data_IF_780187802053
#
_entry.id   IF_780187802053
#
_cell.length_a   1.000
_cell.length_b   1.000
_cell.length_c   1.000
_cell.angle_alpha   90.00
_cell.angle_beta   90.00
_cell.angle_gamma   90.00
#
_symmetry.space_group_name_H-M   'P 1'
#
loop_
_entity.id
_entity.type
_entity.pdbx_description
1 polymer ?
#
# COMPACT_ATOMS: atom_id res chain seq x y z
N UNK A 1 20.65 -1.00 -31.50
CA UNK A 1 21.47 -0.90 -29.98
C UNK A 1 21.31 1.08 -28.99
N UNK A 2 20.81 0.95 -28.73
CA UNK A 2 20.22 1.93 -27.55
C UNK A 2 21.34 2.47 -27.28
N UNK A 3 21.83 3.94 -27.42
CA UNK A 3 23.10 4.68 -26.70
C UNK A 3 23.01 4.49 -25.12
N UNK A 4 23.94 3.97 -24.38
CA UNK A 4 24.07 3.68 -23.33
C UNK A 4 23.93 5.10 -22.31
N UNK A 5 22.28 4.80 -22.09
CA UNK A 5 22.02 6.18 -21.06
C UNK A 5 21.82 5.94 -19.94
N UNK A 6 23.05 6.41 -19.37
CA UNK A 6 23.25 6.41 -17.68
C UNK A 6 22.07 7.17 -17.15
N UNK A 7 21.26 6.61 -16.39
CA UNK A 7 20.16 7.03 -16.11
C UNK A 7 18.69 7.78 -16.56
N UNK A 8 17.80 6.15 -16.94
CA UNK A 8 16.80 6.33 -17.68
C UNK A 8 15.58 6.21 -16.70
N UNK A 9 15.17 7.97 -15.99
CA UNK A 9 14.03 7.67 -15.04
C UNK A 9 13.12 7.63 -16.03
N UNK A 10 12.23 6.83 -15.06
CA UNK A 10 10.68 6.65 -15.59
C UNK A 10 9.93 7.33 -14.29
N UNK A 11 8.87 7.89 -15.30
CA UNK A 11 7.87 8.67 -13.80
C UNK A 11 6.21 7.57 -13.82
N UNK A 12 5.62 7.26 -12.96
CA UNK A 12 4.38 6.64 -13.22
C UNK A 12 3.26 7.54 -12.12
N UNK A 13 2.51 7.20 -12.30
CA UNK A 13 1.15 8.01 -11.35
C UNK A 13 -0.06 6.89 -12.01
N UNK A 14 -0.59 5.71 -10.79
CA UNK A 14 -1.88 5.24 -10.72
C UNK A 14 -2.64 5.81 -9.80
N UNK A 15 -4.18 5.59 -9.80
CA UNK A 15 -5.20 5.67 -9.11
C UNK A 15 -6.10 4.96 -9.17
N UNK A 16 -6.17 3.86 -7.62
CA UNK A 16 -6.92 2.95 -7.76
C UNK A 16 -8.63 3.03 -6.69
N UNK A 17 -9.35 3.00 -6.78
CA UNK A 17 -10.63 2.91 -6.51
C UNK A 17 -11.31 1.43 -6.01
N UNK A 18 -11.72 1.05 -4.60
CA UNK A 18 -12.24 0.55 -4.52
C UNK A 18 -13.67 0.43 -3.49
N UNK A 19 -14.74 0.43 -4.33
CA UNK A 19 -16.08 0.47 -3.46
C UNK A 19 -16.37 0.31 -2.42
N UNK A 20 -16.82 1.25 -1.20
CA UNK A 20 -17.37 0.98 0.12
C UNK A 20 -18.57 0.57 0.39
N UNK A 21 -19.05 -0.15 1.01
CA UNK A 21 -20.79 -0.04 1.63
C UNK A 21 -20.91 1.01 2.44
N UNK A 22 -22.42 0.86 3.28
CA UNK A 22 -22.72 1.96 4.04
C UNK A 22 -23.26 0.94 5.08
N UNK A 23 -22.09 1.00 5.89
CA UNK A 23 -22.64 0.23 7.53
C UNK A 23 -23.71 0.24 8.08
N UNK A 24 -24.51 1.49 7.64
CA UNK A 24 -25.24 1.73 8.64
C UNK A 24 -26.96 1.29 7.72
N UNK A 25 -26.91 1.09 6.23
CA UNK A 25 -28.08 0.94 5.93
C UNK A 25 -29.11 -0.69 6.15
N UNK A 26 -28.66 -1.15 6.87
CA UNK A 26 -29.29 -2.53 7.24
C UNK A 26 -29.96 -2.87 6.44
N UNK A 27 -29.42 -3.20 4.92
CA UNK A 27 -29.56 -3.43 4.38
C UNK A 27 -28.46 -4.86 3.93
N UNK A 28 -29.50 -6.56 4.19
CA UNK A 28 -28.75 -7.86 3.89
C UNK A 28 -27.86 -7.92 2.77
N UNK A 29 -27.48 -6.76 1.83
CA UNK A 29 -26.70 -7.07 0.24
C UNK A 29 -25.64 -6.15 0.90
N UNK A 30 -24.53 -6.48 0.95
CA UNK A 30 -22.83 -5.98 0.89
C UNK A 30 -22.87 -5.25 -0.65
N UNK A 31 -22.43 -3.82 -0.73
CA UNK A 31 -22.06 -3.59 -2.16
C UNK A 31 -20.65 -3.10 -2.18
N UNK A 32 -20.15 -2.59 -1.16
CA UNK A 32 -18.23 -2.75 -1.29
C UNK A 32 -17.61 -4.02 -2.14
N UNK A 33 -16.22 -3.38 -2.55
CA UNK A 33 -15.28 -4.18 -3.56
C UNK A 33 -15.17 -5.34 -2.38
N UNK A 34 -14.95 -6.95 -2.74
CA UNK A 34 -14.44 -7.66 -2.35
C UNK A 34 -13.27 -8.23 -3.18
N UNK A 35 -12.10 -8.37 -1.94
CA UNK A 35 -10.87 -9.07 -3.18
C UNK A 35 -10.91 -10.03 -2.92
N UNK A 36 -10.73 -10.82 -4.37
CA UNK A 36 -10.84 -12.05 -4.59
C UNK A 36 -9.29 -12.66 -4.17
N UNK A 37 -8.52 -11.42 -4.12
CA UNK A 37 -6.85 -12.03 -3.97
C UNK A 37 -5.96 -11.32 -3.05
N UNK A 38 -5.13 -11.61 -2.74
CA UNK A 38 -4.30 -11.00 -1.69
C UNK A 38 -3.56 -9.80 -3.05
N UNK A 39 -2.79 -8.42 -2.78
CA UNK A 39 -1.95 -7.99 -3.34
C UNK A 39 -2.36 -6.81 -4.23
N UNK A 40 -3.92 -6.32 -4.39
CA UNK A 40 -4.55 -6.10 -5.64
C UNK A 40 -4.59 -4.22 -5.56
N UNK A 41 -4.01 -3.91 -4.93
CA UNK A 41 -4.18 -2.26 -4.42
C UNK A 41 -2.43 -1.89 -4.60
N UNK A 42 -1.82 -2.08 -3.94
CA UNK A 42 -0.24 -1.47 -3.99
C UNK A 42 -0.05 -0.98 -2.47
N UNK A 43 1.33 -0.62 -2.34
CA UNK A 43 1.79 -0.19 -1.20
C UNK A 43 2.61 -1.78 -0.71
N UNK A 44 3.34 -1.83 0.28
CA UNK A 44 4.12 -2.92 1.15
C UNK A 44 3.30 -3.75 2.33
N UNK A 45 3.44 -2.04 3.30
CA UNK A 45 2.41 -2.43 4.50
C UNK A 45 1.18 -2.08 4.32
N UNK A 46 0.95 -1.07 3.62
CA UNK A 46 -0.98 -0.75 3.35
C UNK A 46 -1.26 -2.55 3.35
N UNK A 47 -1.18 -2.58 2.03
CA UNK A 47 -1.51 -4.55 1.80
C UNK A 47 -1.63 -5.42 3.04
N UNK A 48 -0.97 -4.99 3.78
CA UNK A 48 -0.92 -5.98 5.23
C UNK A 48 -1.95 -5.43 6.09
N UNK A 49 -2.44 -4.41 6.23
CA UNK A 49 -3.09 -3.49 7.31
C UNK A 49 -4.22 -3.65 7.26
N UNK A 50 -4.60 -3.68 5.67
CA UNK A 50 -6.29 -3.32 5.24
C UNK A 50 -6.65 -4.19 3.90
N UNK A 51 -7.40 -5.32 3.92
CA UNK A 51 -8.55 -5.65 3.26
C UNK A 51 -9.37 -4.78 2.32
N UNK A 52 -8.76 -5.24 1.18
CA UNK A 52 -8.93 -4.07 0.05
C UNK A 52 -10.59 -3.52 -0.12
N UNK A 53 -11.20 -2.92 0.20
CA UNK A 53 -12.48 -2.60 0.23
C UNK A 53 -12.33 -0.95 0.73
N UNK A 54 -13.12 -0.15 0.02
CA UNK A 54 -13.81 1.03 0.67
C UNK A 54 -12.38 2.36 1.10
N UNK A 55 -11.42 2.06 -0.43
CA UNK A 55 -10.62 2.65 -0.45
C UNK A 55 -10.17 3.35 -1.64
N UNK A 56 -9.31 4.39 -1.52
CA UNK A 56 -8.94 5.53 -2.50
C UNK A 56 -7.25 4.94 -2.31
N UNK A 57 -6.79 4.76 -3.45
CA UNK A 57 -4.98 5.06 -3.74
C UNK A 57 -4.96 5.72 -4.68
N UNK A 58 -3.88 6.75 -4.22
CA UNK A 58 -2.90 7.86 -5.40
C UNK A 58 -1.25 7.19 -4.97
N UNK A 59 -1.16 6.73 -6.06
CA UNK A 59 0.27 6.37 -6.50
C UNK A 59 1.35 7.01 -7.06
N UNK A 60 2.20 7.46 -7.11
CA UNK A 60 3.36 8.32 -7.94
C UNK A 60 4.97 7.52 -7.24
N UNK A 61 4.88 7.40 -8.49
CA UNK A 61 6.22 6.36 -8.49
C UNK A 61 7.27 6.99 -9.60
N UNK A 62 8.80 6.81 -8.85
CA UNK A 62 9.61 7.12 -9.76
C UNK A 62 10.52 5.59 -9.80
N UNK A 63 11.26 5.63 -10.97
CA UNK A 63 12.21 4.62 -11.10
C UNK A 63 13.57 5.06 -12.04
N UNK A 64 14.68 4.43 -11.63
CA UNK A 64 15.90 5.02 -12.31
C UNK A 64 16.87 3.43 -12.11
N UNK A 65 17.74 3.47 -13.06
CA UNK A 65 18.98 2.69 -13.27
C UNK A 65 19.97 3.23 -13.15
N UNK A 66 20.68 3.57 -11.94
CA UNK A 66 22.26 4.25 -11.89
C UNK A 66 22.97 3.22 -12.33
N UNK A 67 23.05 2.26 -12.31
CA UNK A 67 23.84 1.18 -13.19
C UNK A 67 23.04 0.51 -13.44
N UNK A 68 23.59 -0.17 -14.56
CA UNK A 68 22.74 -1.50 -15.65
C UNK A 68 22.30 -2.41 -14.67
N UNK A 69 23.18 -2.99 -14.15
CA UNK A 69 22.46 -4.24 -12.86
C UNK A 69 21.99 -4.23 -11.71
N UNK A 70 21.35 -2.06 -11.61
CA UNK A 70 20.71 -1.60 -10.12
C UNK A 70 19.53 -0.87 -10.61
N UNK A 71 18.43 -1.33 -10.16
CA UNK A 71 17.36 -0.49 -10.26
C UNK A 71 16.79 -0.16 -8.55
N UNK A 72 16.56 1.42 -8.89
CA UNK A 72 15.48 2.25 -7.61
C UNK A 72 14.36 2.79 -8.15
N UNK A 73 13.49 1.87 -7.13
CA UNK A 73 12.33 2.65 -7.36
C UNK A 73 11.89 3.29 -6.33
N UNK A 74 11.34 4.23 -5.85
CA UNK A 74 10.56 5.14 -4.99
C UNK A 74 8.91 5.15 -5.23
N UNK A 75 8.07 4.61 -4.35
CA UNK A 75 6.33 4.96 -4.56
C UNK A 75 6.22 5.30 -3.37
N UNK A 76 5.11 6.58 -3.75
CA UNK A 76 4.64 7.24 -2.72
C UNK A 76 3.04 7.28 -3.19
N UNK A 77 2.45 7.10 -1.48
CA UNK A 77 0.73 6.39 -1.93
C UNK A 77 0.22 7.80 -0.56
N UNK A 78 -0.89 8.31 -1.39
CA UNK A 78 -2.03 8.71 -0.55
C UNK A 78 -3.03 7.91 -0.73
N UNK A 79 -3.55 7.41 0.68
CA UNK A 79 -4.90 6.58 0.65
C UNK A 79 -5.67 7.03 1.67
N UNK A 80 -6.81 7.03 1.45
CA UNK A 80 -8.41 7.24 1.97
C UNK A 80 -9.86 6.66 1.72
N UNK A 81 -10.46 6.55 2.96
CA UNK A 81 -11.74 6.19 2.96
C UNK A 81 -12.32 6.69 1.34
N UNK A 82 -13.41 6.15 0.74
CA UNK A 82 -14.31 6.03 0.00
C UNK A 82 -15.16 6.58 0.89
N UNK A 83 -16.18 5.65 2.12
CA UNK A 83 -17.08 6.41 3.11
C UNK A 83 -16.42 6.26 4.31
N UNK A 84 -16.31 7.20 5.24
CA UNK A 84 -16.19 7.11 6.58
C UNK A 84 -16.68 6.92 7.53
N UNK A 85 -16.46 6.21 8.92
CA UNK A 85 -16.91 5.61 9.62
C UNK A 85 -18.07 6.63 10.16
N UNK A 86 -19.35 6.39 10.49
CA UNK A 86 -20.00 6.91 11.44
C UNK A 86 -20.24 6.94 12.41
N UNK A 87 -20.99 8.18 13.86
CA UNK A 87 -21.27 7.44 15.07
C UNK A 87 -20.45 7.67 16.07
N UNK A 88 -19.53 6.71 16.33
CA UNK A 88 -18.95 6.39 17.58
C UNK A 88 -17.53 6.38 17.22
N UNK A 89 -16.17 6.24 17.82
CA UNK A 89 -15.22 5.88 17.34
C UNK A 89 -15.62 3.66 17.10
N UNK A 90 -14.93 3.82 16.22
CA UNK A 90 -15.34 1.87 15.98
C UNK A 90 -14.35 0.91 15.99
N UNK A 91 -14.03 -0.05 16.65
CA UNK A 91 -13.02 -1.02 15.89
C UNK A 91 -12.95 -1.84 15.06
N UNK A 92 -12.50 -1.58 14.01
CA UNK A 92 -12.27 -2.63 12.92
C UNK A 92 -11.36 -3.28 12.66
N UNK A 93 -11.54 -4.61 12.03
CA UNK A 93 -10.41 -5.36 11.44
C UNK A 93 -10.19 -4.77 10.38
N UNK A 94 -9.47 -4.01 9.39
CA UNK A 94 -8.94 -3.31 8.42
C UNK A 94 -9.08 -4.70 7.39
N UNK A 95 -8.07 -6.03 7.43
CA UNK A 95 -7.62 -6.64 6.33
C UNK A 95 -8.92 -7.63 6.27
N UNK A 96 -10.31 -8.07 6.96
CA UNK A 96 -11.07 -8.58 7.25
C UNK A 96 -11.12 -10.02 7.64
N UNK A 97 -9.46 -10.37 8.34
CA UNK A 97 -8.71 -11.58 8.75
C UNK A 97 -9.24 -11.44 10.15
N UNK A 98 -9.86 -12.44 10.56
CA UNK A 98 -10.01 -12.90 12.20
C UNK A 98 -9.06 -11.99 12.98
N UNK A 99 -7.78 -13.13 12.52
CA UNK A 99 -6.59 -13.30 13.41
C UNK A 99 -5.97 -11.38 13.23
N UNK A 100 -5.88 -10.81 12.52
CA UNK A 100 -5.15 -9.60 12.49
C UNK A 100 -5.58 -8.62 13.49
N UNK A 101 -4.81 -7.35 13.73
CA UNK A 101 -4.83 -6.49 14.94
C UNK A 101 -6.06 -5.86 14.29
N UNK A 102 -6.76 -5.03 15.44
CA UNK A 102 -8.00 -4.36 15.07
C UNK A 102 -7.13 -2.71 15.18
N UNK A 103 -8.13 -2.26 14.65
CA UNK A 103 -7.90 -0.63 14.79
C UNK A 103 -8.74 0.21 14.91
N UNK A 104 -9.04 1.68 15.84
CA UNK A 104 -9.77 2.37 16.13
C UNK A 104 -9.99 3.14 15.36
N UNK A 105 -11.27 3.44 14.66
CA UNK A 105 -11.18 4.52 13.77
C UNK A 105 -12.34 5.44 14.24
N UNK A 106 -12.06 6.75 13.78
CA UNK A 106 -12.21 7.80 14.14
C UNK A 106 -13.41 8.01 13.07
N UNK A 107 -14.59 9.12 13.57
CA UNK A 107 -16.15 8.93 12.73
C UNK A 107 -15.38 10.05 11.77
N UNK A 108 -16.43 9.95 11.06
CA UNK A 108 -16.05 10.85 9.62
C UNK A 108 -15.23 11.52 9.17
N UNK A 109 -14.08 10.94 9.59
CA UNK A 109 -12.31 10.61 8.82
C UNK A 109 -12.63 10.02 8.14
N UNK A 110 -11.49 10.33 6.81
CA UNK A 110 -11.19 9.44 5.60
C UNK A 110 -9.86 9.06 4.93
N UNK A 111 -9.16 10.16 6.07
CA UNK A 111 -7.68 10.09 5.34
C UNK A 111 -6.81 8.77 6.14
N UNK A 112 -6.66 7.51 5.64
CA UNK A 112 -6.06 6.50 6.27
C UNK A 112 -4.34 6.68 6.11
N UNK A 113 -3.48 7.63 5.38
CA UNK A 113 -2.36 8.28 5.78
C UNK A 113 -1.55 7.87 4.76
N UNK A 114 -0.20 8.10 4.27
CA UNK A 114 0.55 7.81 3.52
C UNK A 114 1.65 6.90 3.82
N UNK A 115 2.23 6.18 2.24
CA UNK A 115 2.60 5.35 2.30
C UNK A 115 3.99 5.54 1.43
N UNK A 116 4.97 5.59 1.80
CA UNK A 116 6.41 5.74 0.93
C UNK A 116 7.79 4.31 1.00
N UNK A 117 7.22 3.43 -0.24
CA UNK A 117 8.29 2.28 -0.51
C UNK A 117 9.70 2.33 -1.65
N UNK A 118 10.55 1.77 -0.81
CA UNK A 118 11.80 1.67 -1.48
C UNK A 118 12.24 0.83 -1.95
N UNK A 119 12.34 0.08 -3.19
CA UNK A 119 12.71 -0.55 -3.74
C UNK A 119 14.34 -0.48 -4.07
N UNK A 120 15.20 -1.26 -4.36
CA UNK A 120 16.85 -1.51 -4.96
C UNK A 120 16.62 -2.91 -4.97
N UNK A 121 16.89 -3.38 -6.35
CA UNK A 121 17.21 -4.07 -7.23
C UNK A 121 18.51 -4.63 -7.83
N UNK A 122 18.95 -5.54 -7.91
CA UNK A 122 20.59 -5.45 -8.20
C UNK A 122 20.82 -7.09 -8.28
N UNK A 123 20.24 -7.06 -9.60
CA UNK A 123 20.75 -8.38 -11.04
C UNK A 123 22.42 -8.78 -10.49
N UNK A 124 22.90 -9.16 -9.53
CA UNK A 124 24.06 -10.03 -9.08
C UNK A 124 24.63 -11.09 -10.52
N UNK A 125 23.79 -11.89 -10.77
CA UNK A 125 24.39 -12.85 -12.48
C UNK A 125 22.96 -12.96 -12.93
N UNK A 126 22.98 -13.47 -14.25
CA UNK A 126 22.27 -13.50 -15.35
C UNK A 126 21.12 -14.63 -14.23
N UNK A 127 20.93 -15.36 -13.07
CA UNK A 127 20.84 -15.78 -12.21
C UNK A 127 20.01 -15.91 -10.96
N UNK A 128 20.81 -15.08 -10.45
CA UNK A 128 20.90 -14.25 -9.36
C UNK A 128 20.03 -12.96 -9.29
N UNK A 129 18.98 -12.43 -8.41
CA UNK A 129 18.47 -11.11 -7.94
C UNK A 129 18.78 -10.84 -6.37
N UNK A 130 18.76 -9.67 -6.25
CA UNK A 130 19.02 -9.69 -5.03
C UNK A 130 17.83 -8.06 -4.79
N UNK A 131 16.90 -8.18 -3.25
CA UNK A 131 16.31 -7.30 -3.23
C UNK A 131 16.25 -6.64 -2.07
N UNK A 132 16.05 -5.61 -1.80
CA UNK A 132 15.94 -4.61 -0.72
C UNK A 132 14.63 -3.86 -0.59
N UNK A 133 13.63 -3.79 0.31
CA UNK A 133 12.41 -2.96 0.11
C UNK A 133 12.37 -2.65 1.20
N UNK A 134 12.15 -1.53 1.82
CA UNK A 134 12.11 -0.37 3.11
C UNK A 134 10.73 0.47 2.76
N UNK A 135 9.60 0.25 3.56
CA UNK A 135 8.53 0.50 3.72
C UNK A 135 8.12 1.19 5.19
N UNK A 136 8.00 2.61 4.66
CA UNK A 136 7.17 3.50 6.29
C UNK A 136 5.68 4.02 5.42
N UNK A 137 4.67 3.70 6.68
CA UNK A 137 3.29 3.80 6.57
C UNK A 137 3.24 4.52 7.77
N UNK A 138 2.38 5.78 7.75
CA UNK A 138 2.24 7.18 8.34
C UNK A 138 0.67 7.25 8.08
N UNK A 139 0.17 6.91 9.59
CA UNK A 139 -1.30 7.18 9.57
C UNK A 139 -1.68 8.07 9.32
N UNK A 140 -2.88 8.52 9.22
CA UNK A 140 -3.91 9.62 8.93
C UNK A 140 -4.83 9.53 10.21
N UNK A 141 -5.46 10.74 9.81
CA UNK A 141 -6.27 11.24 10.66
C UNK A 141 -7.93 10.57 10.85
N UNK A 142 -7.96 9.34 9.90
CA UNK A 142 -8.98 8.45 9.99
C UNK A 142 -8.65 7.29 11.08
N UNK A 143 -7.50 6.71 11.83
CA UNK A 143 -6.58 6.29 13.21
C UNK A 143 -6.92 7.31 14.39
N UNK A 144 -7.61 6.34 15.22
CA UNK A 144 -7.11 7.13 16.65
C UNK A 144 -5.87 7.05 17.38
N UNK A 145 -5.42 8.20 18.34
CA UNK A 145 -4.28 8.19 19.01
C UNK A 145 -4.00 6.98 19.29
N UNK A 146 -4.41 6.22 19.47
CA UNK A 146 -3.62 4.71 19.96
C UNK A 146 -2.97 3.73 18.78
N UNK A 147 -3.78 4.33 17.98
CA UNK A 147 -3.03 3.51 16.51
C UNK A 147 -2.55 4.52 15.54
N UNK A 148 -2.39 5.34 15.89
CA UNK A 148 -1.42 6.74 15.01
C UNK A 148 0.48 6.63 15.17
N UNK A 149 0.55 5.96 15.51
CA UNK A 149 2.04 4.92 15.14
C UNK A 149 2.56 5.11 13.35
N UNK A 150 3.96 5.62 13.62
CA UNK A 150 3.87 4.98 11.90
C UNK A 150 4.76 3.48 12.20
N UNK A 151 4.48 2.86 10.90
CA UNK A 151 4.47 1.54 11.15
C UNK A 151 5.83 1.47 9.96
N UNK A 152 6.98 0.87 10.22
CA UNK A 152 7.97 0.36 8.91
C UNK A 152 8.18 -1.03 9.20
N UNK A 153 8.76 -1.19 8.04
CA UNK A 153 9.24 -2.72 7.21
C UNK A 153 10.33 -2.62 6.47
N UNK A 154 11.88 -3.85 6.73
CA UNK A 154 12.29 -4.06 6.09
C UNK A 154 12.63 -5.41 5.22
N UNK A 155 12.81 -5.26 4.06
CA UNK A 155 12.15 -7.00 3.50
C UNK A 155 13.61 -7.33 2.35
N UNK A 156 14.32 -8.01 2.69
CA UNK A 156 15.40 -8.74 2.68
C UNK A 156 14.66 -10.07 1.22
N UNK A 157 15.33 -9.79 0.12
CA UNK A 157 14.60 -10.89 -1.16
C UNK A 157 16.16 -11.70 -1.85
N UNK A 158 15.94 -12.66 -2.26
CA UNK A 158 16.70 -13.22 -3.09
C UNK A 158 16.20 -14.53 -4.12
N UNK A 159 15.90 -14.11 -5.45
CA UNK A 159 15.85 -14.99 -6.72
C UNK A 159 16.64 -15.66 -7.39
N UNK A 160 16.13 -17.10 -7.37
CA UNK A 160 16.86 -18.21 -8.19
C UNK A 160 16.52 -18.48 -9.19
N UNK A 161 17.10 -18.55 -10.89
CA UNK A 161 16.20 -19.07 -11.53
C UNK A 161 17.17 -19.89 -12.21
N UNK A 162 17.05 -20.56 -12.38
CA UNK A 162 17.29 -22.17 -13.06
C UNK A 162 17.04 -22.45 -14.50
#
# INVERSE_FOLDING_TARGET
>A
VMPNKKYTPVIGGSYTYLSGDNYLSGSDNYRGWSAMYEDQAGGTLFNKIMGYSNAQLFNLNGTVRPWEDVAVRLDYYYIRLNKPYTGTPTTVRLSGVATDPTYTMQPDKKDLGNEVDLNITYDYTEDVQLGLNYGVFMPGDAFAKNNDNNATQVIGTMKVTF
#
